data_IF_268558073285
#
_entry.id   IF_268558073285
#
_cell.length_a   1.000
_cell.length_b   1.000
_cell.length_c   1.000
_cell.angle_alpha   90.00
_cell.angle_beta   90.00
_cell.angle_gamma   90.00
#
_symmetry.space_group_name_H-M   'P 1'
#
loop_
_entity.id
_entity.type
_entity.pdbx_description
1 polymer ?
#
# COMPACT_ATOMS: atom_id res chain seq x y z
N UNK A 1 -50.33 -4.69 -26.87
CA UNK A 1 -49.23 -5.15 -27.75
C UNK A 1 -48.43 -4.39 -27.95
N UNK A 2 -46.94 -3.95 -27.51
CA UNK A 2 -46.02 -3.12 -28.03
C UNK A 2 -45.88 -2.82 -29.12
N UNK A 3 -45.94 -1.95 -30.01
CA UNK A 3 -45.88 -2.02 -31.72
C UNK A 3 -44.50 -2.51 -31.86
N UNK A 4 -44.81 -2.70 -33.54
CA UNK A 4 -42.97 -3.27 -34.08
C UNK A 4 -41.99 -1.83 -33.75
N UNK A 5 -42.59 -0.78 -34.05
CA UNK A 5 -41.64 0.82 -33.46
C UNK A 5 -41.31 0.58 -32.15
N UNK A 6 -42.22 0.37 -31.28
CA UNK A 6 -41.82 0.73 -30.13
C UNK A 6 -40.53 -0.37 -29.75
N UNK A 7 -40.65 -1.71 -30.17
CA UNK A 7 -39.37 -2.78 -30.46
C UNK A 7 -38.05 -2.39 -30.57
N UNK A 8 -38.27 -1.53 -31.95
CA UNK A 8 -37.58 -0.89 -32.92
C UNK A 8 -36.57 0.19 -31.89
N UNK A 9 -37.56 0.97 -31.09
CA UNK A 9 -37.13 2.12 -30.65
C UNK A 9 -36.41 1.81 -29.38
N UNK A 10 -36.62 0.56 -28.69
CA UNK A 10 -36.24 0.16 -27.62
C UNK A 10 -34.63 0.07 -28.14
N UNK A 11 -34.87 -1.15 -28.95
CA UNK A 11 -33.36 -1.94 -29.77
C UNK A 11 -32.33 -0.43 -30.27
N UNK A 12 -32.73 0.80 -30.30
CA UNK A 12 -31.95 1.82 -31.18
C UNK A 12 -31.26 2.51 -29.59
N UNK A 13 -32.21 2.76 -28.59
CA UNK A 13 -31.88 3.30 -27.49
C UNK A 13 -30.49 2.28 -26.80
N UNK A 14 -30.77 0.83 -26.63
CA UNK A 14 -29.76 0.26 -26.13
C UNK A 14 -28.78 0.28 -26.74
N UNK A 15 -28.45 0.24 -27.88
CA UNK A 15 -27.45 0.13 -29.10
C UNK A 15 -26.44 1.55 -29.14
N UNK A 16 -27.32 2.72 -28.80
CA UNK A 16 -26.66 4.30 -28.43
C UNK A 16 -26.15 4.06 -26.88
N UNK A 17 -26.85 3.91 -26.27
CA UNK A 17 -26.51 3.41 -24.71
C UNK A 17 -24.55 2.62 -24.69
N UNK A 18 -24.52 1.42 -25.56
CA UNK A 18 -23.36 0.81 -25.74
C UNK A 18 -22.46 1.24 -26.23
N UNK A 19 -23.16 2.00 -27.46
CA UNK A 19 -21.81 2.94 -28.49
C UNK A 19 -21.53 3.82 -27.33
N UNK A 20 -21.69 4.76 -26.44
CA UNK A 20 -21.90 5.72 -25.45
C UNK A 20 -20.69 5.05 -24.80
N UNK A 21 -20.63 3.93 -23.70
CA UNK A 21 -19.95 3.36 -22.79
C UNK A 21 -18.90 2.92 -23.64
N UNK A 22 -18.80 2.55 -25.44
CA UNK A 22 -17.57 1.80 -25.97
C UNK A 22 -16.70 3.22 -26.45
N UNK A 23 -17.58 4.70 -26.50
CA UNK A 23 -16.75 5.77 -26.70
C UNK A 23 -16.19 6.09 -25.47
N UNK A 24 -16.55 6.24 -24.14
CA UNK A 24 -16.10 6.51 -22.72
C UNK A 24 -14.88 5.83 -22.80
N UNK A 25 -14.55 4.09 -23.05
CA UNK A 25 -13.88 3.39 -23.25
C UNK A 25 -12.85 4.07 -23.88
N UNK A 26 -12.86 4.30 -24.62
CA UNK A 26 -11.50 4.83 -25.82
C UNK A 26 -11.35 6.09 -25.45
N UNK A 27 -12.05 6.89 -25.14
CA UNK A 27 -11.06 8.50 -24.43
C UNK A 27 -10.86 7.79 -23.04
N UNK A 28 -11.06 6.79 -22.16
CA UNK A 28 -10.46 6.66 -21.17
C UNK A 28 -9.38 5.45 -21.05
N UNK A 29 -8.75 5.43 -22.55
CA UNK A 29 -7.78 4.24 -22.62
C UNK A 29 -6.44 4.79 -21.68
N UNK A 30 -5.63 5.77 -21.33
CA UNK A 30 -4.77 5.84 -20.47
C UNK A 30 -5.60 7.15 -19.30
N UNK A 31 -6.43 6.74 -18.95
CA UNK A 31 -6.63 7.37 -17.50
C UNK A 31 -6.34 6.42 -16.67
N UNK A 32 -5.64 6.55 -15.66
CA UNK A 32 -4.98 5.72 -14.63
C UNK A 32 -6.22 5.00 -13.90
N UNK A 33 -6.11 4.10 -13.58
CA UNK A 33 -7.54 3.48 -12.88
C UNK A 33 -8.61 3.36 -13.26
N UNK A 34 -8.77 3.55 -14.81
CA UNK A 34 -9.82 3.56 -15.27
C UNK A 34 -10.06 1.79 -15.68
N UNK A 35 -11.18 1.51 -15.15
CA UNK A 35 -11.68 -0.10 -15.82
C UNK A 35 -12.59 -0.35 -17.14
N UNK A 36 -12.56 -1.14 -17.88
CA UNK A 36 -13.00 -1.18 -19.32
C UNK A 36 -14.40 -1.61 -19.02
N UNK A 37 -15.60 -0.82 -19.32
CA UNK A 37 -16.70 -1.17 -18.61
C UNK A 37 -17.66 -1.89 -20.51
N UNK A 38 -18.62 -2.33 -19.86
CA UNK A 38 -19.19 -3.24 -21.06
C UNK A 38 -21.14 -2.87 -20.47
N UNK A 39 -22.05 -2.41 -21.45
CA UNK A 39 -22.99 -2.38 -20.93
C UNK A 39 -24.07 -4.12 -21.20
N UNK A 40 -24.56 -4.34 -20.03
CA UNK A 40 -25.36 -5.31 -20.22
C UNK A 40 -26.81 -5.46 -20.78
N UNK A 41 -27.05 -6.15 -22.27
CA UNK A 41 -28.34 -5.79 -22.53
C UNK A 41 -29.00 -6.75 -22.22
N UNK A 42 -30.70 -6.48 -21.65
CA UNK A 42 -31.70 -7.63 -20.97
C UNK A 42 -32.44 -6.97 -21.63
N UNK A 43 -33.31 -8.67 -22.43
CA UNK A 43 -34.80 -8.65 -23.00
C UNK A 43 -36.00 -7.52 -22.10
N UNK A 44 -36.66 -6.72 -22.16
CA UNK A 44 -37.48 -6.49 -21.53
C UNK A 44 -38.75 -8.10 -21.66
N UNK A 45 -38.97 -8.66 -20.60
CA UNK A 45 -40.15 -9.38 -20.42
C UNK A 45 -41.35 -8.75 -20.15
N UNK A 46 -42.42 -8.65 -20.72
CA UNK A 46 -43.70 -8.56 -20.31
C UNK A 46 -44.26 -9.27 -18.95
N UNK A 47 -43.93 -8.93 -17.56
CA UNK A 47 -44.09 -9.22 -16.18
C UNK A 47 -45.84 -8.14 -16.02
N UNK A 48 -46.37 -8.62 -16.64
CA UNK A 48 -48.46 -8.09 -16.13
C UNK A 48 -49.01 -8.87 -15.44
N UNK A 49 -48.87 -9.07 -14.27
CA UNK A 49 -49.45 -9.91 -13.61
C UNK A 49 -50.80 -10.46 -14.02
N UNK A 50 -51.32 -11.59 -14.31
CA UNK A 50 -52.16 -12.33 -14.51
C UNK A 50 -51.98 -13.77 -15.13
N UNK A 51 -52.29 -15.65 -14.82
CA UNK A 51 -52.19 -16.28 -15.21
C UNK A 51 -52.86 -16.31 -16.41
N UNK A 52 -52.57 -16.13 -17.75
CA UNK A 52 -52.33 -16.05 -19.35
C UNK A 52 -51.62 -16.49 -19.86
N UNK A 53 -51.90 -17.07 -21.11
CA UNK A 53 -51.11 -18.07 -21.78
C UNK A 53 -49.85 -18.07 -21.68
N UNK A 54 -48.49 -18.34 -21.39
CA UNK A 54 -47.00 -18.16 -21.90
C UNK A 54 -46.74 -18.00 -23.54
N UNK A 55 -47.75 -18.58 -24.37
CA UNK A 55 -47.40 -18.42 -25.49
C UNK A 55 -47.52 -16.90 -26.41
N UNK A 56 -48.12 -16.11 -26.03
CA UNK A 56 -48.42 -14.54 -26.43
C UNK A 56 -47.80 -13.72 -25.93
N UNK A 57 -46.53 -13.81 -25.05
CA UNK A 57 -45.82 -12.30 -24.38
C UNK A 57 -44.50 -12.72 -25.89
N UNK A 58 -44.86 -11.82 -26.76
CA UNK A 58 -43.67 -11.32 -27.40
C UNK A 58 -42.85 -10.58 -27.14
N UNK A 59 -41.34 -10.51 -26.64
CA UNK A 59 -40.30 -9.82 -26.30
C UNK A 59 -41.09 -8.87 -26.23
N UNK A 60 -40.91 -7.69 -25.14
CA UNK A 60 -41.00 -5.77 -25.30
C UNK A 60 -39.79 -5.07 -25.91
N UNK A 61 -39.07 -5.78 -26.78
CA UNK A 61 -37.79 -5.46 -26.82
C UNK A 61 -36.45 -5.13 -25.69
N UNK A 62 -35.61 -4.67 -26.09
CA UNK A 62 -34.40 -4.41 -24.76
C UNK A 62 -33.89 -3.97 -24.42
N UNK A 63 -33.48 -3.57 -23.27
CA UNK A 63 -32.96 -2.49 -22.43
C UNK A 63 -31.45 -2.60 -22.33
N UNK A 64 -30.60 -1.95 -21.27
CA UNK A 64 -29.63 -1.89 -20.76
C UNK A 64 -30.00 -1.99 -19.72
N UNK A 65 -29.89 -3.31 -18.77
CA UNK A 65 -29.97 -3.43 -17.49
C UNK A 65 -28.66 -2.75 -16.79
N UNK A 66 -27.56 -3.24 -16.64
CA UNK A 66 -26.40 -2.58 -15.69
C UNK A 66 -25.24 -2.06 -17.17
N UNK A 67 -24.10 -1.46 -16.66
CA UNK A 67 -22.99 -1.27 -17.13
C UNK A 67 -22.08 -1.75 -15.97
N UNK A 68 -21.72 -2.95 -16.48
CA UNK A 68 -20.71 -3.84 -15.85
C UNK A 68 -19.03 -2.99 -16.26
N UNK A 69 -18.70 -3.36 -14.99
CA UNK A 69 -17.08 -2.92 -14.90
C UNK A 69 -16.05 -4.30 -14.97
N UNK A 70 -15.13 -4.41 -15.90
CA UNK A 70 -14.17 -4.90 -15.78
C UNK A 70 -13.16 -5.26 -14.19
N UNK A 71 -13.84 -5.81 -13.46
CA UNK A 71 -13.46 -6.39 -12.38
C UNK A 71 -13.03 -8.10 -11.61
N UNK A 72 -11.96 -8.24 -11.89
CA UNK A 72 -11.60 -9.29 -11.01
C UNK A 72 -10.79 -9.23 -9.76
N UNK A 73 -11.60 -9.73 -8.75
CA UNK A 73 -10.97 -9.39 -7.47
C UNK A 73 -9.80 -10.29 -7.04
N UNK A 74 -9.44 -11.22 -7.77
CA UNK A 74 -8.64 -12.80 -7.37
C UNK A 74 -7.34 -12.30 -7.64
N UNK A 75 -7.24 -11.76 -9.46
CA UNK A 75 -6.36 -11.45 -9.85
C UNK A 75 -5.97 -9.59 -9.39
N UNK A 76 -6.78 -8.75 -9.10
CA UNK A 76 -6.33 -7.84 -8.47
C UNK A 76 -5.38 -7.73 -6.88
N UNK A 77 -5.94 -8.61 -6.05
CA UNK A 77 -5.42 -8.92 -5.35
C UNK A 77 -4.01 -9.77 -5.06
N UNK A 78 -3.94 -10.29 -5.92
CA UNK A 78 -3.00 -11.18 -6.47
C UNK A 78 -1.45 -9.76 -6.86
N UNK A 79 -2.14 -8.91 -7.91
CA UNK A 79 -1.34 -7.71 -8.43
C UNK A 79 -0.51 -6.75 -6.80
N UNK A 80 -1.65 -6.66 -6.13
CA UNK A 80 -1.49 -6.21 -5.14
C UNK A 80 -0.62 -6.59 -3.61
N UNK A 81 -0.84 -7.76 -3.80
CA UNK A 81 0.06 -8.79 -3.34
C UNK A 81 2.03 -8.85 -3.59
N UNK A 82 1.80 -9.03 -5.16
CA UNK A 82 2.92 -9.07 -5.58
C UNK A 82 3.64 -7.55 -5.74
N UNK A 83 2.98 -6.67 -5.71
CA UNK A 83 2.91 -5.15 -5.91
C UNK A 83 3.70 -4.47 -4.05
N UNK A 84 2.80 -4.82 -3.05
CA UNK A 84 3.64 -4.96 -2.00
C UNK A 84 4.93 -5.79 -1.71
N UNK A 85 4.79 -6.92 -1.99
CA UNK A 85 5.92 -7.67 -1.74
C UNK A 85 7.70 -6.83 -2.89
N UNK A 86 6.95 -6.42 -3.91
CA UNK A 86 8.05 -5.61 -4.72
C UNK A 86 8.59 -4.12 -4.21
N UNK A 87 7.71 -3.17 -3.81
CA UNK A 87 8.10 -2.33 -2.53
C UNK A 87 8.67 -2.69 -1.41
N UNK A 88 8.34 -3.67 -0.73
CA UNK A 88 9.40 -4.17 0.33
C UNK A 88 10.75 -4.47 -0.08
N UNK A 89 10.88 -5.11 -0.75
CA UNK A 89 12.43 -5.54 -1.41
C UNK A 89 13.19 -4.17 -1.87
N UNK A 90 12.21 -3.25 -2.76
CA UNK A 90 12.71 -2.30 -3.06
C UNK A 90 13.37 -1.46 -2.08
N UNK A 91 12.52 -0.70 -1.22
CA UNK A 91 12.76 0.07 -0.18
C UNK A 91 13.86 -0.56 0.94
N UNK A 92 13.89 -1.83 0.84
CA UNK A 92 14.54 -2.67 2.21
C UNK A 92 16.45 -2.57 1.25
N UNK A 93 16.05 -2.74 -0.04
CA UNK A 93 17.80 -2.44 -0.64
C UNK A 93 18.53 -1.08 -1.28
N UNK A 94 17.33 -0.04 -1.10
CA UNK A 94 17.38 1.30 -0.95
C UNK A 94 18.17 1.30 0.44
N UNK A 95 17.98 1.06 1.51
CA UNK A 95 18.14 1.41 2.86
C UNK A 95 19.67 0.55 3.22
N UNK A 96 19.28 -0.60 2.76
CA UNK A 96 20.84 -1.39 2.61
C UNK A 96 22.04 -0.68 2.23
N UNK A 97 21.86 -0.14 0.70
CA UNK A 97 22.59 0.77 0.02
C UNK A 97 23.46 1.72 0.57
N UNK A 98 22.22 2.60 1.06
CA UNK A 98 22.39 3.50 1.99
C UNK A 98 23.45 3.17 3.03
N UNK A 99 23.11 2.07 3.88
CA UNK A 99 23.88 1.25 5.03
C UNK A 99 25.52 0.64 4.38
N UNK A 100 25.35 0.14 3.39
CA UNK A 100 27.29 -0.09 2.81
C UNK A 100 27.67 1.32 2.23
N UNK A 101 27.16 2.06 1.73
CA UNK A 101 27.54 2.97 1.16
C UNK A 101 28.56 4.40 2.84
N UNK A 102 28.01 4.14 3.78
CA UNK A 102 28.49 4.26 5.08
C UNK A 102 29.13 3.46 5.40
N UNK A 103 29.26 2.75 5.23
CA UNK A 103 30.37 1.10 5.52
C UNK A 103 31.61 1.54 4.88
N UNK A 104 31.32 1.95 3.34
CA UNK A 104 32.41 1.22 2.30
C UNK A 104 33.52 2.10 2.99
N UNK A 105 34.79 1.34 2.36
CA UNK A 105 36.16 2.10 2.33
C UNK A 105 36.25 3.17 1.92
N UNK A 106 36.64 4.49 3.05
CA UNK A 106 37.36 5.72 2.41
C UNK A 106 38.78 5.31 2.78
N UNK A 107 39.39 6.66 2.24
CA UNK A 107 40.47 6.92 2.77
C UNK A 107 41.23 6.97 4.01
N UNK A 108 39.95 6.88 4.98
CA UNK A 108 39.91 6.62 6.36
C UNK A 108 38.85 5.69 6.85
N UNK A 109 39.07 4.40 6.72
CA UNK A 109 38.15 3.05 7.24
C UNK A 109 38.51 2.43 8.36
N UNK A 110 37.78 2.08 8.59
CA UNK A 110 37.74 1.60 10.24
C UNK A 110 39.04 0.87 10.18
N UNK A 111 38.94 -0.33 8.74
CA UNK A 111 40.11 -1.17 9.22
C UNK A 111 41.54 -0.81 8.67
N UNK A 112 41.45 0.86 8.23
CA UNK A 112 43.15 0.88 8.34
C UNK A 112 43.29 1.27 9.65
N UNK A 113 42.14 2.08 10.29
CA UNK A 113 42.57 2.51 11.51
C UNK A 113 42.99 1.39 12.73
N UNK A 114 42.41 0.63 12.26
CA UNK A 114 42.44 -1.13 13.43
C UNK A 114 43.97 -1.64 12.88
N UNK A 115 44.52 -1.70 11.98
CA UNK A 115 45.88 -2.22 11.39
C UNK A 115 46.52 -0.92 11.89
N UNK A 116 46.32 0.02 11.49
CA UNK A 116 47.43 1.29 12.20
C UNK A 116 47.80 0.78 13.62
N UNK A 117 46.80 0.98 14.23
CA UNK A 117 46.73 0.33 15.68
C UNK A 117 47.68 -0.52 16.49
N UNK A 118 47.24 -1.88 15.54
CA UNK A 118 47.87 -2.73 15.91
C UNK A 118 49.25 -2.72 15.50
N UNK A 119 49.94 -2.37 14.49
CA UNK A 119 51.08 -1.79 13.55
C UNK A 119 51.79 -1.54 14.95
N UNK A 120 51.39 -0.11 15.39
CA UNK A 120 51.93 0.77 16.14
C UNK A 120 51.90 -0.40 17.68
N UNK A 121 51.70 -0.99 18.08
CA UNK A 121 51.94 -2.12 19.06
C UNK A 121 52.94 -2.79 18.74
N UNK A 122 53.00 -3.37 17.67
CA UNK A 122 54.52 -3.95 17.01
C UNK A 122 55.42 -3.64 17.36
N UNK A 123 55.42 -1.57 16.72
CA UNK A 123 56.69 -1.28 17.33
C UNK A 123 57.17 -0.75 18.64
N UNK A 124 56.16 -0.76 19.80
CA UNK A 124 56.37 -0.92 20.97
C UNK A 124 56.81 -2.56 21.29
N UNK A 125 56.08 -3.38 20.68
CA UNK A 125 57.34 -4.95 21.06
C UNK A 125 58.29 -4.88 20.45
N UNK A 126 59.25 -4.58 19.34
CA UNK A 126 60.27 -4.13 18.72
C UNK A 126 61.54 -3.36 19.72
N UNK A 127 60.75 -2.49 20.40
CA UNK A 127 61.78 -1.39 20.71
C UNK A 127 60.67 -0.95 22.37
N UNK A 128 60.42 -1.93 23.50
CA UNK A 128 60.15 -1.86 24.31
C UNK A 128 60.52 -0.64 25.87
N UNK A 129 61.64 -0.28 25.49
CA UNK A 129 62.44 0.36 26.41
C UNK A 129 62.27 2.57 25.96
N UNK A 130 62.07 2.37 24.32
CA UNK A 130 61.61 3.72 23.55
C UNK A 130 60.37 4.17 23.78
N UNK A 131 60.15 5.67 24.75
CA UNK A 131 58.69 6.33 24.78
C UNK A 131 57.99 6.59 23.68
N UNK A 132 58.83 6.79 22.21
CA UNK A 132 57.92 7.42 21.03
C UNK A 132 57.39 6.46 20.70
N UNK A 133 57.57 5.06 20.58
CA UNK A 133 56.37 3.55 19.96
C UNK A 133 55.17 4.07 20.80
N UNK A 134 55.55 4.33 22.03
CA UNK A 134 54.08 4.06 23.21
C UNK A 134 53.26 5.09 23.04
N UNK A 135 53.88 6.73 22.78
CA UNK A 135 53.17 8.01 22.30
C UNK A 135 52.23 7.96 21.49
N UNK A 136 52.41 7.09 20.15
CA UNK A 136 52.08 6.99 18.87
C UNK A 136 51.22 5.88 18.92
N UNK A 137 51.37 4.71 19.86
CA UNK A 137 50.04 3.91 19.87
C UNK A 137 48.74 4.49 20.39
N UNK A 138 48.96 5.40 21.71
CA UNK A 138 48.11 5.93 22.27
C UNK A 138 47.09 6.87 21.73
N UNK A 139 48.14 7.64 20.41
CA UNK A 139 47.48 8.54 19.62
C UNK A 139 46.66 7.47 18.84
N UNK A 140 46.97 6.62 18.32
CA UNK A 140 46.34 5.68 17.57
C UNK A 140 45.51 4.61 17.88
N UNK A 141 45.32 4.50 18.99
CA UNK A 141 44.30 4.31 20.08
C UNK A 141 42.69 5.03 20.31
N UNK A 142 43.47 6.43 20.07
CA UNK A 142 42.34 7.66 19.80
C UNK A 142 41.91 7.94 18.89
N UNK A 143 42.60 7.75 17.65
CA UNK A 143 42.21 8.00 16.22
C UNK A 143 40.95 6.70 16.37
N UNK A 144 41.31 5.73 16.65
CA UNK A 144 40.56 4.27 16.51
C UNK A 144 39.15 4.49 17.13
N UNK A 145 39.09 4.50 18.65
CA UNK A 145 38.33 5.15 19.30
C UNK A 145 37.39 6.47 18.67
N UNK A 146 37.58 7.28 18.24
CA UNK A 146 37.41 8.17 17.62
C UNK A 146 36.46 7.80 15.91
N UNK A 147 37.18 7.01 15.61
CA UNK A 147 36.65 6.56 14.33
C UNK A 147 35.29 5.65 14.68
N UNK A 148 35.14 5.11 15.78
CA UNK A 148 34.31 4.04 16.49
C UNK A 148 32.97 4.89 16.57
N UNK A 149 33.30 5.68 17.26
CA UNK A 149 32.20 6.90 17.52
C UNK A 149 31.90 7.41 16.45
N UNK A 150 32.42 8.09 15.58
CA UNK A 150 31.94 8.56 14.30
C UNK A 150 30.75 7.57 13.49
N UNK A 151 31.64 6.20 13.50
CA UNK A 151 30.37 5.41 13.15
C UNK A 151 28.80 4.65 13.68
N UNK A 152 29.27 4.99 15.43
CA UNK A 152 27.66 4.46 16.03
C UNK A 152 27.16 6.17 15.98
N UNK A 153 27.54 7.28 15.78
CA UNK A 153 26.79 8.83 15.53
C UNK A 153 26.06 8.34 13.77
N UNK A 154 26.88 8.20 12.85
CA UNK A 154 26.82 7.79 11.53
C UNK A 154 24.99 6.50 11.09
N UNK A 155 25.70 5.63 11.98
CA UNK A 155 24.24 4.86 12.06
C UNK A 155 23.14 5.55 12.69
N UNK A 156 23.33 5.96 13.93
CA UNK A 156 22.23 6.77 14.85
C UNK A 156 21.06 7.27 13.93
N UNK A 157 22.06 7.96 13.31
CA UNK A 157 21.61 9.11 12.32
C UNK A 157 20.38 8.53 11.24
N UNK A 158 21.23 7.42 10.29
CA UNK A 158 20.83 6.41 9.19
C UNK A 158 19.22 5.80 9.82
N UNK A 159 19.38 5.47 11.12
CA UNK A 159 18.27 4.50 12.22
C UNK A 159 17.26 6.40 12.31
N UNK A 160 17.35 7.03 12.53
CA UNK A 160 16.68 8.29 12.73
C UNK A 160 15.93 8.47 11.69
N UNK A 161 16.64 8.40 10.19
CA UNK A 161 16.06 9.08 8.96
C UNK A 161 15.27 7.78 8.44
N UNK A 162 15.53 6.21 8.84
CA UNK A 162 14.08 5.19 8.36
C UNK A 162 13.28 5.49 9.54
N UNK A 163 13.27 5.61 10.68
CA UNK A 163 12.32 6.12 11.50
C UNK A 163 11.10 7.23 11.30
N UNK A 164 12.07 8.63 10.64
CA UNK A 164 11.23 9.23 10.13
C UNK A 164 10.20 9.03 8.74
N UNK A 165 11.27 8.27 7.98
CA UNK A 165 10.27 7.85 6.45
C UNK A 165 9.38 6.49 7.00
N UNK A 166 9.43 6.03 7.97
CA UNK A 166 8.57 4.61 8.62
C UNK A 166 7.14 5.73 8.87
N UNK A 167 7.44 7.16 9.39
CA UNK A 167 6.20 8.14 10.42
C UNK A 167 5.84 8.35 8.71
N UNK A 168 6.39 9.05 7.99
CA UNK A 168 5.94 9.65 6.40
C UNK A 168 5.04 8.27 5.66
N UNK A 169 5.37 6.96 5.76
CA UNK A 169 4.75 5.83 5.56
C UNK A 169 3.55 5.82 6.38
N UNK A 170 3.58 5.63 7.34
CA UNK A 170 2.12 6.00 8.01
C UNK A 170 1.57 6.73 8.14
N UNK A 171 1.84 8.18 8.29
CA UNK A 171 1.08 9.18 7.59
C UNK A 171 -0.02 9.05 6.30
N UNK A 172 0.88 8.62 5.06
CA UNK A 172 0.29 8.35 3.82
C UNK A 172 -1.08 6.75 4.37
N UNK A 173 -0.93 6.03 4.85
CA UNK A 173 -1.36 5.14 5.32
C UNK A 173 -2.94 5.29 5.89
N UNK A 174 -2.73 6.38 6.53
CA UNK A 174 -3.95 6.59 7.38
C UNK A 174 -4.86 7.97 6.68
N UNK A 175 -3.95 8.52 5.73
CA UNK A 175 -4.05 9.69 4.68
C UNK A 175 -5.06 8.76 4.16
N UNK A 176 -4.54 7.69 3.09
CA UNK A 176 -4.82 7.01 2.07
C UNK A 176 -6.54 6.10 2.69
N UNK A 177 -6.52 5.45 3.89
CA UNK A 177 -7.78 4.86 4.59
C UNK A 177 -8.78 5.90 4.93
N UNK A 178 -8.38 7.10 5.50
CA UNK A 178 -9.72 8.31 5.42
C UNK A 178 -10.40 8.66 4.20
N UNK A 179 -9.50 8.40 2.75
CA UNK A 179 -9.58 8.91 1.73
C UNK A 179 -10.87 7.51 1.17
N UNK A 180 -10.68 6.20 1.11
CA UNK A 180 -10.95 5.34 0.89
C UNK A 180 -12.51 5.27 2.05
N UNK A 181 -12.08 5.65 3.53
CA UNK A 181 -13.64 5.72 4.12
C UNK A 181 -14.90 6.38 3.25
N UNK A 182 -14.56 7.77 2.87
CA UNK A 182 -15.27 8.86 2.13
C UNK A 182 -15.37 8.34 1.41
N UNK A 183 -14.68 7.44 0.24
CA UNK A 183 -15.55 6.95 -0.83
C UNK A 183 -16.30 5.85 -0.88
N UNK A 184 -16.12 5.00 0.64
CA UNK A 184 -17.12 4.27 0.54
C UNK A 184 -18.36 4.93 1.14
N UNK A 185 -18.48 5.89 2.18
CA UNK A 185 -19.43 6.72 2.31
C UNK A 185 -20.35 7.12 1.25
N UNK A 186 -19.72 7.66 0.58
CA UNK A 186 -19.92 8.28 -0.97
C UNK A 186 -20.86 6.70 -1.89
N UNK A 187 -20.39 5.46 -1.76
CA UNK A 187 -21.44 4.68 -2.35
C UNK A 187 -22.14 4.26 -1.45
N UNK A 188 -21.97 4.10 -0.55
CA UNK A 188 -23.21 3.94 0.59
C UNK A 188 -24.45 4.63 0.50
N UNK A 189 -24.15 6.10 -0.01
CA UNK A 189 -25.01 7.29 -0.26
C UNK A 189 -26.09 7.57 -1.48
N UNK A 190 -25.27 6.78 -2.36
CA UNK A 190 -25.93 7.18 -3.87
C UNK A 190 -26.40 5.84 -4.31
N UNK A 191 -26.37 4.52 -3.51
CA UNK A 191 -27.02 3.52 -3.59
C UNK A 191 -26.11 2.67 -4.71
N UNK A 192 -26.43 1.22 -4.74
CA UNK A 192 -25.16 0.55 -6.02
C UNK A 192 -25.70 0.57 -7.21
N UNK A 193 -26.43 1.23 -7.70
CA UNK A 193 -26.81 1.74 -8.97
C UNK A 193 -26.71 2.56 -9.95
N UNK A 194 -26.10 3.15 -10.85
CA UNK A 194 -25.43 3.63 -11.64
C UNK A 194 -23.70 3.92 -12.23
N UNK A 195 -24.01 5.05 -13.71
CA UNK A 195 -22.47 5.02 -14.27
C UNK A 195 -22.17 5.91 -12.83
N UNK A 196 -22.42 6.96 -11.98
CA UNK A 196 -21.47 7.35 -10.94
C UNK A 196 -20.89 6.45 -10.38
N UNK A 197 -21.35 5.10 -9.78
CA UNK A 197 -20.66 4.54 -8.78
C UNK A 197 -19.53 3.68 -9.65
N UNK A 198 -19.28 3.85 -11.02
CA UNK A 198 -18.19 3.10 -11.39
C UNK A 198 -17.31 4.03 -11.36
N UNK A 199 -17.14 5.21 -11.63
CA UNK A 199 -15.89 6.07 -11.03
C UNK A 199 -15.67 6.03 -9.65
N UNK A 200 -16.61 6.24 -8.74
CA UNK A 200 -16.40 5.87 -7.39
C UNK A 200 -15.39 4.32 -7.07
N UNK A 201 -15.98 4.30 -7.51
CA UNK A 201 -15.30 2.09 -7.84
C UNK A 201 -13.59 2.42 -8.38
N UNK A 202 -13.49 2.71 -9.53
CA UNK A 202 -12.49 3.29 -10.29
C UNK A 202 -11.35 4.31 -9.16
N UNK A 203 -11.77 5.59 -8.42
CA UNK A 203 -10.89 5.91 -7.61
C UNK A 203 -10.98 5.33 -6.51
N UNK A 204 -11.95 4.44 -5.80
CA UNK A 204 -11.33 3.89 -4.42
C UNK A 204 -10.38 2.75 -4.86
N UNK A 205 -10.37 2.32 -6.00
CA UNK A 205 -9.54 0.80 -6.09
C UNK A 205 -8.01 1.11 -6.48
N UNK A 206 -7.53 2.48 -7.29
CA UNK A 206 -6.60 3.77 -7.04
C UNK A 206 -5.93 3.67 -6.06
N UNK A 207 -6.62 4.00 -4.85
CA UNK A 207 -6.08 4.49 -3.21
C UNK A 207 -5.82 3.34 -2.76
N UNK A 208 -6.92 2.16 -3.00
CA UNK A 208 -6.63 0.69 -2.45
C UNK A 208 -5.37 0.15 -2.91
N UNK A 209 -4.56 0.22 -4.29
CA UNK A 209 -3.71 -0.12 -4.50
C UNK A 209 -2.43 0.74 -4.09
N UNK A 210 -2.37 2.04 -4.20
CA UNK A 210 -1.59 2.65 -3.15
C UNK A 210 -1.42 2.12 -2.08
N UNK A 211 -2.34 2.33 -1.36
CA UNK A 211 -1.97 1.66 0.22
C UNK A 211 -1.45 -0.19 -0.01
N UNK A 212 -1.65 -0.76 -0.42
CA UNK A 212 -0.96 -1.84 -1.19
C UNK A 212 0.54 -1.81 -0.86
N UNK A 213 1.16 -1.09 -1.93
CA UNK A 213 2.49 -0.41 -2.06
C UNK A 213 3.05 0.07 -0.75
N UNK A 214 2.03 0.56 0.32
CA UNK A 214 2.62 1.28 1.58
C UNK A 214 2.65 0.60 2.63
N UNK A 215 1.41 -0.20 2.24
CA UNK A 215 1.74 -1.47 3.82
C UNK A 215 0.56 -2.94 3.21
N UNK A 216 1.34 -4.17 3.84
CA UNK A 216 0.22 -4.87 3.39
C UNK A 216 -1.09 -4.84 3.65
N UNK A 217 -2.06 -5.48 2.96
CA UNK A 217 -3.28 -5.39 3.35
C UNK A 217 -4.23 -6.86 2.76
N UNK A 218 -5.29 -6.96 3.43
CA UNK A 218 -6.34 -7.68 2.78
C UNK A 218 -7.85 -7.18 2.35
N UNK A 219 -8.44 -7.37 1.04
CA UNK A 219 -9.01 -5.98 0.61
C UNK A 219 -10.59 -7.47 0.64
N UNK A 220 -11.81 -6.59 1.69
CA UNK A 220 -13.19 -7.43 1.57
C UNK A 220 -14.43 -6.70 1.40
N UNK A 221 -14.55 -7.26 0.13
CA UNK A 221 -15.62 -6.14 -0.49
C UNK A 221 -17.36 -6.58 0.18
N UNK A 222 -17.86 -5.69 0.65
CA UNK A 222 -19.29 -6.29 1.09
C UNK A 222 -20.06 -5.99 -0.10
N UNK A 223 -21.54 -6.24 0.29
CA UNK A 223 -22.44 -6.47 -1.27
C UNK A 223 -23.36 -5.36 -1.80
N UNK A 224 -22.68 -4.25 -0.99
CA UNK A 224 -22.95 -2.50 -1.49
C UNK A 224 -21.90 -2.08 -1.97
N UNK A 225 -20.59 -2.69 -2.09
CA UNK A 225 -19.76 -2.66 -2.56
C UNK A 225 -18.75 -1.82 -2.03
N UNK A 226 -18.72 -1.64 -0.78
CA UNK A 226 -18.01 -1.19 0.43
C UNK A 226 -16.71 -1.64 0.29
N UNK A 227 -15.58 -1.42 0.58
CA UNK A 227 -14.46 -2.24 0.77
C UNK A 227 -13.97 -1.81 2.39
N UNK A 228 -14.01 -3.17 3.09
CA UNK A 228 -13.55 -3.14 4.52
C UNK A 228 -11.41 -3.20 4.23
N UNK A 229 -10.96 -2.85 4.85
CA UNK A 229 -8.89 -2.92 4.65
C UNK A 229 -9.01 -3.52 6.20
N UNK A 230 -8.17 -4.01 6.09
CA UNK A 230 -7.48 -4.94 7.02
C UNK A 230 -5.66 -4.91 6.90
N UNK A 231 -4.86 -4.45 7.46
CA UNK A 231 -3.52 -5.07 7.52
C UNK A 231 -3.21 -6.47 7.42
N UNK A 232 -2.46 -6.55 6.60
CA UNK A 232 -1.57 -8.24 6.48
C UNK A 232 -2.68 -8.42 5.49
N UNK A 233 -2.36 -10.04 4.98
CA UNK A 233 -2.80 -10.85 4.08
C UNK A 233 -3.81 -11.90 4.19
N UNK A 234 -3.77 -12.01 5.75
CA UNK A 234 -4.79 -13.34 6.15
C UNK A 234 -5.72 -12.78 6.55
N UNK A 235 -6.45 -11.71 6.17
CA UNK A 235 -8.19 -11.12 6.17
C UNK A 235 -8.62 -10.81 8.20
N UNK A 236 -7.41 -11.58 9.41
CA UNK A 236 -7.31 -12.06 10.43
C UNK A 236 -6.68 -10.53 11.20
N UNK A 237 -6.38 -9.43 10.49
CA UNK A 237 -5.68 -8.52 11.07
C UNK A 237 -6.59 -7.23 11.11
N UNK A 238 -5.81 -6.25 11.77
CA UNK A 238 -6.43 -5.19 12.53
C UNK A 238 -7.44 -4.64 11.35
N UNK A 239 -8.46 -4.13 11.17
CA UNK A 239 -9.39 -3.08 10.44
C UNK A 239 -8.77 -1.90 10.57
N UNK A 240 -8.36 -1.11 9.43
CA UNK A 240 -8.22 -0.02 9.46
C UNK A 240 -8.97 1.15 8.86
N UNK A 241 -10.04 0.32 7.72
CA UNK A 241 -11.39 0.58 7.39
C UNK A 241 -12.49 0.18 7.01
N UNK A 242 -13.67 0.42 7.71
CA UNK A 242 -14.46 -0.50 8.24
C UNK A 242 -15.34 -0.20 7.13
N UNK A 243 -15.77 -1.17 6.25
CA UNK A 243 -17.27 -1.54 5.45
C UNK A 243 -18.23 -0.66 5.76
N UNK A 244 -18.53 -0.14 7.50
CA UNK A 244 -20.00 0.22 7.41
C UNK A 244 -19.79 1.62 8.25
N UNK A 245 -19.29 2.47 6.37
CA UNK A 245 -19.89 4.06 6.87
C UNK A 245 -20.72 4.45 7.23
N UNK A 246 -21.38 4.46 8.38
CA UNK A 246 -22.65 4.46 8.67
C UNK A 246 -22.54 6.30 8.73
N UNK A 247 -23.58 7.05 8.03
CA UNK A 247 -23.39 8.96 8.15
C UNK A 247 -23.73 9.18 9.71
N UNK A 248 -24.14 8.44 10.09
CA UNK A 248 -25.26 8.73 11.73
C UNK A 248 -24.36 8.52 12.72
N UNK A 249 -22.89 7.53 12.63
CA UNK A 249 -22.09 7.46 13.49
C UNK A 249 -20.69 8.28 13.40
N UNK A 250 -20.89 9.53 14.13
CA UNK A 250 -19.78 10.47 13.50
C UNK A 250 -18.07 10.11 13.41
N UNK A 251 -18.32 10.46 12.37
CA UNK A 251 -16.23 10.38 12.16
C UNK A 251 -15.44 9.75 12.09
N UNK A 252 -15.63 8.03 12.48
CA UNK A 252 -14.47 7.53 12.74
C UNK A 252 -14.84 6.28 12.24
N UNK A 253 -14.78 5.58 11.00
CA UNK A 253 -14.74 4.34 9.86
C UNK A 253 -13.55 3.64 10.23
N UNK A 254 -12.45 4.65 10.23
CA UNK A 254 -10.79 4.33 10.40
C UNK A 254 -10.02 4.25 12.08
N UNK A 255 -9.32 3.11 11.61
CA UNK A 255 -8.58 2.94 12.86
C UNK A 255 -7.16 3.19 12.42
N UNK A 256 -6.48 4.99 13.34
CA UNK A 256 -5.18 5.20 13.09
C UNK A 256 -4.01 4.02 13.24
N UNK A 257 -3.04 4.02 11.70
CA UNK A 257 -1.68 3.35 11.99
C UNK A 257 -0.66 4.56 12.61
N UNK A 258 0.31 3.94 13.54
CA UNK A 258 1.11 4.32 14.19
C UNK A 258 2.72 3.31 14.14
N UNK A 259 3.56 4.29 14.15
CA UNK A 259 4.91 3.78 14.56
C UNK A 259 5.73 3.95 15.68
N UNK A 260 5.99 3.00 16.48
CA UNK A 260 7.28 3.52 17.32
C UNK A 260 8.60 2.32 17.41
N UNK A 261 8.90 3.23 18.23
CA UNK A 261 10.36 2.55 18.67
C UNK A 261 10.22 1.88 19.68
N UNK A 262 10.41 0.80 20.06
CA UNK A 262 10.33 -0.65 21.09
C UNK A 262 12.09 -0.84 21.32
N UNK A 263 12.53 -0.79 22.43
CA UNK A 263 14.47 -0.90 22.20
C UNK A 263 14.84 -0.58 21.00
N UNK A 264 15.13 -1.80 20.36
CA UNK A 264 16.08 -2.26 19.13
C UNK A 264 15.21 -2.10 17.59
N UNK A 265 13.70 -2.08 18.26
CA UNK A 265 12.85 -2.30 16.73
C UNK A 265 12.17 -1.60 16.57
N UNK A 266 11.67 -0.93 15.58
CA UNK A 266 10.66 -0.41 14.81
C UNK A 266 9.49 -1.01 14.61
N UNK A 267 8.35 -0.81 15.14
CA UNK A 267 7.15 -1.44 15.35
C UNK A 267 5.81 -0.83 14.69
N UNK A 268 5.21 -0.78 14.06
CA UNK A 268 4.05 -0.86 13.40
C UNK A 268 2.76 -0.76 14.98
N UNK A 269 2.12 -0.16 15.03
CA UNK A 269 0.82 0.15 15.96
C UNK A 269 -0.56 0.41 15.48
N UNK A 270 -1.01 0.01 15.90
CA UNK A 270 -2.72 0.67 15.70
C UNK A 270 -3.59 0.52 16.84
N UNK A 271 -4.62 1.84 16.22
CA UNK A 271 -5.56 2.13 17.23
C UNK A 271 -5.02 3.07 18.46
N UNK A 272 -5.37 3.52 19.55
CA UNK A 272 -5.45 4.47 20.26
C UNK A 272 -4.64 3.70 21.73
N UNK A 273 -4.77 2.27 21.88
CA UNK A 273 -4.19 1.36 22.64
C UNK A 273 -2.64 1.09 22.08
N UNK A 274 -2.23 1.71 20.79
CA UNK A 274 -0.52 1.11 20.29
C UNK A 274 -0.46 -0.53 20.15
N UNK A 275 -1.44 -1.27 19.98
CA UNK A 275 -1.48 -2.66 19.79
C UNK A 275 -0.40 -3.18 18.79
N UNK A 276 0.08 -3.51 18.84
CA UNK A 276 1.66 -3.86 18.28
C UNK A 276 1.03 -4.82 16.84
N UNK A 277 1.08 -4.67 16.15
CA UNK A 277 1.07 -5.62 14.76
C UNK A 277 2.13 -6.03 14.06
N UNK A 278 2.78 -7.32 14.18
CA UNK A 278 3.12 -8.58 13.37
C UNK A 278 2.69 -8.66 12.12
N UNK A 279 1.71 -8.54 11.39
CA UNK A 279 1.00 -9.04 10.35
C UNK A 279 1.46 -8.24 9.24
N UNK A 280 1.95 -6.96 9.44
CA UNK A 280 2.71 -6.36 7.89
C UNK A 280 4.10 -6.94 7.78
N UNK A 281 3.74 -7.56 6.44
CA UNK A 281 4.80 -8.44 6.28
C UNK A 281 5.69 -8.07 4.93
N UNK A 282 4.82 -7.27 4.24
CA UNK A 282 5.42 -6.62 2.91
C UNK A 282 4.69 -4.67 2.97
N UNK A 283 5.50 -4.34 1.84
CA UNK A 283 5.29 -2.73 1.73
C UNK A 283 6.08 -2.11 2.30
N UNK A 284 6.33 -0.73 1.60
CA UNK A 284 7.58 -0.02 2.53
C UNK A 284 7.47 0.10 3.54
N UNK A 285 6.59 -0.02 4.64
CA UNK A 285 6.42 0.02 5.49
C UNK A 285 7.38 -1.11 6.56
N UNK A 286 7.14 -2.51 5.65
CA UNK A 286 7.95 -3.34 6.19
C UNK A 286 9.57 -3.49 5.58
N UNK A 287 9.41 -2.69 4.80
CA UNK A 287 10.93 -3.18 3.96
C UNK A 287 11.82 -1.75 5.19
N UNK A 288 11.03 -0.96 6.06
CA UNK A 288 11.76 0.02 6.42
C UNK A 288 11.75 -0.38 8.00
N UNK A 289 10.99 -1.53 8.48
CA UNK A 289 11.09 -2.03 9.99
C UNK A 289 12.17 -3.18 9.35
N UNK A 290 12.11 -3.97 8.61
CA UNK A 290 13.38 -4.78 8.55
C UNK A 290 14.96 -4.04 8.11
N UNK A 291 15.12 -2.68 7.47
CA UNK A 291 16.12 -2.27 7.74
C UNK A 291 16.74 -1.73 8.38
N UNK A 292 15.17 -0.70 9.71
CA UNK A 292 15.98 -0.43 11.22
C UNK A 292 16.86 -1.76 11.73
N UNK A 293 15.47 -2.59 11.73
CA UNK A 293 16.86 -3.95 12.26
C UNK A 293 17.86 -3.97 11.54
N UNK A 294 18.43 -4.00 10.57
CA UNK A 294 19.82 -4.50 10.06
C UNK A 294 20.54 -3.16 10.57
N UNK A 295 20.19 -1.97 10.64
CA UNK A 295 20.95 -1.08 10.96
C UNK A 295 21.24 -1.28 12.96
N UNK A 296 20.08 -1.34 13.25
CA UNK A 296 20.70 -2.17 14.64
C UNK A 296 21.21 -2.98 15.15
N UNK A 297 21.39 -3.79 14.12
CA UNK A 297 22.37 -4.92 14.52
C UNK A 297 23.78 -4.99 13.76
N UNK A 298 24.00 -4.09 13.22
CA UNK A 298 25.21 -3.65 12.65
C UNK A 298 25.82 -2.27 14.01
N UNK A 299 25.41 -2.32 15.02
CA UNK A 299 25.65 -0.60 15.99
C UNK A 299 26.61 -1.90 17.19
#
# INVERSE_FOLDING_TARGET
MPSLFDIGKSGLQAYRQSLAVTGQNIANINTDGYKKRAASLEEVSGAGGGVTEISDQTGLGVRVNEIRRAFDEFLIDKVRQTSSLFEKSDTYLDEVKDLENLLLPSDSNLSKSIGEFFNSLQEIAAAPDDQAPRIIAVEKGKDLAGQFNLYSDRISDLKKRITDKAKDAVTSVNLLSNQISAINAKLLASGVSGQGSNALFDQRDVLINQLAKVSQISVNYGSKGEAEIRLGNTGSGPIIVEANASPSKGNNTTTAVDVITQGSRLQPVVGLGNVATNQIQAGILSGLVDSFALADDTL
#
